data_IF_075520372019
#
_entry.id   IF_075520372019
#
_cell.length_a   1.000
_cell.length_b   1.000
_cell.length_c   1.000
_cell.angle_alpha   90.00
_cell.angle_beta   90.00
_cell.angle_gamma   90.00
#
_symmetry.space_group_name_H-M   'P 1'
#
loop_
_entity.id
_entity.type
_entity.pdbx_description
1 polymer ?
#
# COMPACT_ATOMS: atom_id res chain seq x y z
N UNK A 1 -22.50 -10.78 -8.36
CA UNK A 1 -21.95 -10.28 -10.15
C UNK A 1 -20.36 -9.62 -9.42
N UNK A 2 -19.91 -9.90 -10.78
CA UNK A 2 -18.50 -9.31 -11.16
C UNK A 2 -17.98 -9.00 -12.76
N UNK A 3 -17.84 -7.78 -12.21
CA UNK A 3 -17.21 -6.99 -13.55
C UNK A 3 -15.92 -6.55 -13.85
N UNK A 4 -15.71 -6.94 -15.02
CA UNK A 4 -14.14 -6.12 -14.98
C UNK A 4 -14.22 -5.14 -15.69
N UNK A 5 -14.38 -4.15 -15.86
CA UNK A 5 -14.94 -2.62 -16.60
C UNK A 5 -13.48 -1.55 -16.97
N UNK A 6 -13.62 -0.99 -17.99
CA UNK A 6 -12.58 0.32 -18.51
C UNK A 6 -12.70 0.87 -17.64
N UNK A 7 -12.51 2.53 -17.67
CA UNK A 7 -12.44 3.54 -17.62
C UNK A 7 -13.72 4.46 -17.99
N UNK A 8 -14.12 3.89 -18.72
CA UNK A 8 -15.80 4.51 -19.06
C UNK A 8 -17.12 3.26 -18.85
N UNK A 9 -16.65 2.43 -17.45
CA UNK A 9 -17.73 1.48 -17.07
C UNK A 9 -17.86 0.49 -18.14
N UNK A 10 -17.11 0.45 -19.38
CA UNK A 10 -17.79 -0.80 -20.41
C UNK A 10 -16.90 -2.02 -19.94
N UNK A 11 -17.60 -3.14 -20.04
CA UNK A 11 -16.95 -4.05 -19.93
C UNK A 11 -15.83 -4.75 -20.54
N UNK A 12 -14.87 -5.29 -20.61
CA UNK A 12 -13.45 -5.29 -20.80
C UNK A 12 -13.65 -6.90 -21.95
N UNK A 13 -12.88 -7.15 -23.01
CA UNK A 13 -12.52 -8.40 -23.44
C UNK A 13 -11.63 -9.21 -22.62
N UNK A 14 -11.98 -10.51 -22.96
CA UNK A 14 -11.08 -11.49 -22.59
C UNK A 14 -9.66 -11.42 -22.80
N UNK A 15 -8.44 -11.23 -21.80
CA UNK A 15 -7.35 -11.41 -21.46
C UNK A 15 -6.99 -9.71 -21.35
N UNK A 16 -8.04 -8.39 -21.59
CA UNK A 16 -7.55 -7.28 -21.30
C UNK A 16 -7.71 -6.85 -19.88
N UNK A 17 -6.99 -6.04 -19.22
CA UNK A 17 -7.12 -5.63 -17.88
C UNK A 17 -8.19 -4.51 -17.88
N UNK A 18 -8.77 -4.53 -16.56
CA UNK A 18 -9.87 -3.75 -16.47
C UNK A 18 -9.71 -4.05 -14.73
N UNK A 19 -10.78 -2.27 -13.97
CA UNK A 19 -10.77 -2.82 -12.57
C UNK A 19 -12.02 -3.74 -12.51
N UNK A 20 -11.95 -4.36 -11.35
CA UNK A 20 -12.78 -5.22 -11.04
C UNK A 20 -13.90 -4.51 -9.83
N UNK A 21 -14.96 -4.84 -10.33
CA UNK A 21 -16.19 -4.16 -9.62
C UNK A 21 -17.39 -5.59 -8.92
N UNK A 22 -17.76 -5.28 -8.06
CA UNK A 22 -18.82 -6.52 -7.24
C UNK A 22 -20.06 -5.55 -7.39
N UNK A 23 -21.06 -6.57 -7.67
CA UNK A 23 -22.80 -5.98 -7.55
C UNK A 23 -23.50 -7.31 -6.81
N UNK A 24 -24.69 -6.76 -6.84
CA UNK A 24 -25.61 -8.03 -6.33
C UNK A 24 -25.49 -8.00 -4.81
N UNK A 25 -26.17 -8.81 -3.97
CA UNK A 25 -26.88 -8.84 -2.47
C UNK A 25 -25.83 -8.58 -1.56
N UNK A 26 -24.71 -9.06 -1.61
CA UNK A 26 -23.20 -8.72 -0.48
C UNK A 26 -22.46 -7.62 -0.64
N UNK A 27 -23.05 -6.54 -1.87
CA UNK A 27 -22.87 -4.96 -2.03
C UNK A 27 -22.72 -4.59 -0.38
N UNK A 28 -22.15 -3.68 0.56
CA UNK A 28 -22.37 -3.39 1.89
C UNK A 28 -23.37 -1.37 1.32
N UNK A 29 -23.95 -0.95 2.32
CA UNK A 29 -24.57 -0.04 1.94
C UNK A 29 -23.24 1.51 1.52
N UNK A 30 -22.36 1.86 2.59
CA UNK A 30 -20.89 2.37 2.45
C UNK A 30 -20.51 1.93 3.51
N UNK A 31 -19.59 3.11 3.63
CA UNK A 31 -18.75 3.50 4.57
C UNK A 31 -19.24 3.97 5.62
N UNK A 32 -19.34 3.87 6.86
CA UNK A 32 -19.96 4.60 8.02
C UNK A 32 -19.38 5.96 8.05
N UNK A 33 -20.05 7.05 8.32
CA UNK A 33 -19.55 8.47 8.32
C UNK A 33 -18.77 9.20 7.21
N UNK A 34 -18.92 7.93 6.15
CA UNK A 34 -17.81 8.68 5.04
C UNK A 34 -19.01 9.04 3.89
N UNK A 35 -19.03 9.68 3.57
CA UNK A 35 -20.41 9.94 2.71
C UNK A 35 -19.80 9.86 1.43
N UNK A 36 -18.21 10.92 1.26
CA UNK A 36 -17.75 11.17 0.11
C UNK A 36 -16.95 10.13 -0.56
N UNK A 37 -16.55 9.17 0.43
CA UNK A 37 -15.76 8.22 -0.48
C UNK A 37 -17.06 6.74 -0.49
N UNK A 38 -18.05 6.93 0.47
CA UNK A 38 -18.88 5.95 -0.48
C UNK A 38 -19.26 6.40 -1.50
N UNK A 39 -19.69 7.37 -1.93
CA UNK A 39 -19.99 8.05 -3.59
C UNK A 39 -19.06 7.85 -4.41
N UNK A 40 -17.71 7.88 -4.35
CA UNK A 40 -16.70 7.69 -4.70
C UNK A 40 -16.49 5.95 -4.95
N UNK A 41 -16.79 5.09 -4.11
CA UNK A 41 -16.54 3.77 -3.98
C UNK A 41 -17.95 2.60 -4.00
N UNK A 42 -18.98 3.49 -4.30
CA UNK A 42 -20.13 2.80 -4.46
C UNK A 42 -21.42 3.61 -5.18
N UNK A 43 -21.04 2.99 -6.89
CA UNK A 43 -21.40 3.66 -8.14
C UNK A 43 -22.95 3.09 -8.08
N UNK A 44 -23.45 3.24 -9.16
CA UNK A 44 -24.67 2.98 -9.72
C UNK A 44 -24.12 1.87 -10.86
N UNK A 45 -24.92 0.63 -10.36
CA UNK A 45 -24.37 -0.43 -11.58
C UNK A 45 -25.83 -0.01 -12.94
N UNK A 46 -24.58 0.09 -14.01
CA UNK A 46 -25.28 0.48 -15.51
C UNK A 46 -25.57 -0.35 -15.88
N UNK A 47 -25.33 -1.92 -15.57
CA UNK A 47 -25.78 -3.06 -16.35
C UNK A 47 -27.39 -3.80 -15.36
N UNK A 48 -27.20 -3.47 -14.11
CA UNK A 48 -28.00 -4.10 -13.15
C UNK A 48 -29.60 -3.51 -13.60
N UNK A 49 -30.66 -4.29 -13.24
CA UNK A 49 -32.04 -4.22 -13.26
C UNK A 49 -32.51 -4.34 -12.24
N UNK A 50 -33.47 -3.52 -11.31
CA UNK A 50 -33.84 -3.45 -9.88
C UNK A 50 -33.61 -3.06 -8.79
N UNK A 51 -33.57 -4.32 -7.91
CA UNK A 51 -33.39 -4.04 -6.59
C UNK A 51 -31.81 -3.92 -5.93
N UNK A 52 -30.99 -4.35 -7.31
CA UNK A 52 -29.20 -4.47 -7.00
C UNK A 52 -28.69 -3.82 -8.05
N UNK A 53 -29.36 -2.34 -7.53
CA UNK A 53 -27.99 -1.50 -9.07
C UNK A 53 -27.29 -0.58 -8.65
N UNK A 54 -26.13 -1.23 -7.88
CA UNK A 54 -25.10 -0.53 -6.96
C UNK A 54 -23.86 -1.83 -7.61
N UNK A 55 -22.97 -1.17 -7.59
CA UNK A 55 -21.67 -1.83 -7.79
C UNK A 55 -20.84 -1.11 -7.00
N UNK A 56 -19.37 -2.16 -5.90
CA UNK A 56 -18.02 -1.73 -5.50
C UNK A 56 -17.50 -1.62 -6.46
N UNK A 57 -16.33 -0.64 -6.39
CA UNK A 57 -15.47 -0.75 -7.01
C UNK A 57 -13.81 -0.79 -6.46
N UNK A 58 -13.62 -2.25 -6.45
CA UNK A 58 -12.82 -2.47 -5.61
C UNK A 58 -11.14 -1.88 -5.57
N UNK A 59 -10.73 -1.34 -6.72
CA UNK A 59 -9.67 -0.67 -6.85
C UNK A 59 -8.86 -1.70 -7.35
N UNK A 60 -9.51 -3.30 -7.45
CA UNK A 60 -8.32 -4.76 -7.83
C UNK A 60 -8.33 -4.40 -9.63
N UNK A 61 -6.87 -4.73 -9.90
CA UNK A 61 -6.67 -4.77 -11.64
C UNK A 61 -6.97 -6.01 -11.67
N UNK A 62 -7.79 -6.61 -12.67
CA UNK A 62 -8.44 -8.01 -13.07
C UNK A 62 -7.65 -8.25 -14.64
N UNK A 63 -8.20 -9.52 -15.19
CA UNK A 63 -8.65 -10.04 -16.54
C UNK A 63 -9.32 -11.06 -16.37
N UNK A 64 -10.10 -11.33 -17.38
CA UNK A 64 -11.35 -12.66 -17.59
C UNK A 64 -9.48 -13.53 -18.28
N UNK A 65 -9.52 -14.64 -18.03
CA UNK A 65 -9.10 -15.73 -18.85
C UNK A 65 -9.72 -16.65 -20.02
N UNK A 66 -9.05 -16.78 -20.64
CA UNK A 66 -10.28 -17.96 -21.96
C UNK A 66 -10.83 -19.24 -21.48
N UNK A 67 -10.65 -19.29 -20.43
CA UNK A 67 -11.20 -20.38 -19.19
C UNK A 67 -12.37 -19.97 -18.47
N UNK A 68 -12.52 -18.67 -18.55
CA UNK A 68 -13.76 -17.80 -17.86
C UNK A 68 -12.93 -17.70 -16.49
N UNK A 69 -11.95 -17.86 -16.32
CA UNK A 69 -11.46 -17.52 -14.64
C UNK A 69 -11.02 -16.00 -14.74
N UNK A 70 -10.86 -15.23 -13.56
CA UNK A 70 -10.73 -14.03 -13.14
C UNK A 70 -8.77 -14.51 -12.64
N UNK A 71 -7.84 -13.65 -13.31
CA UNK A 71 -6.50 -13.84 -13.22
C UNK A 71 -6.66 -11.87 -12.29
N UNK A 72 -5.79 -12.14 -11.09
CA UNK A 72 -5.85 -10.95 -10.25
C UNK A 72 -4.35 -9.89 -10.81
N UNK A 73 -4.30 -8.68 -11.29
CA UNK A 73 -3.09 -8.34 -11.95
C UNK A 73 -2.59 -7.65 -10.96
N UNK A 74 -3.31 -7.48 -9.97
CA UNK A 74 -2.59 -6.26 -8.59
C UNK A 74 -3.35 -4.98 -8.27
N UNK A 75 -2.89 -4.07 -7.57
CA UNK A 75 -4.09 -2.85 -7.17
C UNK A 75 -3.55 -1.96 -8.44
N UNK A 76 -4.89 -1.20 -8.52
CA UNK A 76 -4.90 -0.01 -8.64
C UNK A 76 -4.35 1.41 -8.04
N UNK A 77 -4.54 1.25 -6.86
CA UNK A 77 -4.27 2.35 -5.95
C UNK A 77 -2.36 1.54 -4.89
N UNK A 78 -2.18 2.53 -4.26
CA UNK A 78 -1.06 2.31 -3.80
C UNK A 78 -0.74 1.58 -2.43
N UNK A 79 -2.43 0.78 -2.21
CA UNK A 79 -2.43 -0.04 -1.09
C UNK A 79 -1.83 -1.44 -1.12
N UNK A 80 -1.48 -1.82 0.01
CA UNK A 80 -0.86 -2.86 -0.12
C UNK A 80 -1.02 -3.65 1.42
N UNK A 81 -1.09 -5.21 1.21
CA UNK A 81 -1.33 -5.97 2.15
C UNK A 81 0.30 -6.45 2.68
N UNK A 82 0.54 -6.22 4.49
CA UNK A 82 1.42 -6.63 5.07
C UNK A 82 0.97 -7.45 6.50
N UNK A 83 1.17 -8.31 6.65
CA UNK A 83 0.70 -9.06 7.73
C UNK A 83 -0.71 -9.44 8.40
N UNK A 84 -1.29 -9.25 6.84
CA UNK A 84 -2.83 -9.39 6.95
C UNK A 84 -3.65 -7.86 7.50
N UNK A 85 -2.90 -7.26 7.49
CA UNK A 85 -3.35 -5.60 7.38
C UNK A 85 -3.33 -4.88 5.93
N UNK A 86 -4.36 -4.39 5.89
CA UNK A 86 -4.45 -3.58 4.62
C UNK A 86 -3.73 -2.12 4.77
N UNK A 87 -2.61 -1.70 4.36
CA UNK A 87 -2.32 -0.28 4.26
C UNK A 87 -2.19 0.92 3.65
N UNK A 88 -3.09 2.22 3.40
CA UNK A 88 -2.62 3.00 2.58
C UNK A 88 -1.78 3.85 2.36
N UNK A 89 -0.62 3.70 1.67
CA UNK A 89 0.32 4.42 1.96
C UNK A 89 1.04 5.97 1.65
N UNK A 90 -0.70 5.67 1.10
CA UNK A 90 -0.57 7.35 1.01
C UNK A 90 -1.14 8.00 2.27
N UNK A 91 -1.41 7.76 3.28
CA UNK A 91 -1.95 8.09 4.43
C UNK A 91 -0.46 8.14 5.46
N UNK A 92 0.43 7.46 5.22
CA UNK A 92 1.61 7.39 5.60
C UNK A 92 2.68 8.47 4.97
N UNK A 93 2.64 8.60 3.87
CA UNK A 93 3.46 9.52 2.93
C UNK A 93 2.86 11.10 3.66
N UNK A 94 1.16 10.68 3.75
CA UNK A 94 0.62 12.43 4.07
C UNK A 94 0.42 12.95 5.47
N UNK A 95 1.25 11.58 6.39
CA UNK A 95 1.85 12.49 7.75
C UNK A 95 3.49 12.25 7.56
N UNK A 96 3.98 12.20 6.94
CA UNK A 96 5.67 12.53 6.53
C UNK A 96 5.75 13.77 5.90
N UNK A 97 4.66 14.30 5.16
CA UNK A 97 4.56 15.37 4.25
C UNK A 97 4.38 16.21 5.02
N UNK A 98 3.66 16.39 6.32
CA UNK A 98 3.57 17.05 7.63
C UNK A 98 5.61 17.78 8.26
N UNK A 99 5.87 16.73 8.20
CA UNK A 99 7.02 17.03 8.60
C UNK A 99 8.05 17.82 8.71
N UNK A 100 8.39 19.14 9.29
CA UNK A 100 9.43 20.17 9.29
C UNK A 100 10.81 19.92 8.11
N UNK A 101 11.55 18.93 8.29
CA UNK A 101 12.33 18.37 7.82
C UNK A 101 12.45 17.47 6.19
N UNK A 102 10.76 17.10 6.04
CA UNK A 102 11.10 16.60 4.68
C UNK A 102 10.35 17.14 4.14
N UNK A 103 11.00 17.30 2.49
CA UNK A 103 10.69 18.30 1.34
C UNK A 103 9.56 16.82 0.74
N UNK A 104 9.79 15.61 0.53
CA UNK A 104 8.45 14.82 -0.43
C UNK A 104 8.95 13.47 0.28
N UNK A 105 8.36 12.64 0.08
CA UNK A 105 8.11 11.31 0.57
C UNK A 105 7.54 10.51 -0.23
N UNK A 106 8.36 8.94 -0.16
CA UNK A 106 7.73 8.01 -1.18
C UNK A 106 7.57 6.83 -0.13
N UNK A 107 6.40 5.99 -0.01
CA UNK A 107 6.41 4.38 0.57
C UNK A 107 6.01 3.59 0.26
N UNK A 108 6.94 2.62 0.43
CA UNK A 108 6.98 1.26 -0.94
C UNK A 108 7.04 0.30 0.46
N UNK A 109 5.47 -0.83 -0.32
CA UNK A 109 6.12 -2.33 0.41
C UNK A 109 7.28 -2.56 -0.43
N UNK A 110 8.19 -3.24 0.63
CA UNK A 110 9.51 -3.79 -0.53
C UNK A 110 9.69 -5.89 0.33
N UNK A 111 10.11 -6.39 -0.57
CA UNK A 111 10.42 -7.44 -0.74
C UNK A 111 11.44 -8.16 -1.22
N UNK A 112 12.91 -7.27 -0.19
CA UNK A 112 14.45 -7.63 -0.92
C UNK A 112 14.88 -9.06 -0.79
N UNK A 113 14.27 -9.69 0.07
CA UNK A 113 14.71 -11.22 0.56
C UNK A 113 13.33 -11.48 0.47
N UNK A 114 12.79 -13.15 0.16
CA UNK A 114 12.21 -13.73 0.07
C UNK A 114 11.26 -14.10 1.14
N UNK A 115 9.99 -13.61 1.67
CA UNK A 115 9.58 -13.80 2.95
C UNK A 115 9.62 -12.45 3.72
N UNK A 116 10.52 -11.77 3.79
CA UNK A 116 10.54 -10.24 4.00
C UNK A 116 9.99 -9.25 3.89
N UNK A 117 8.61 -9.07 3.67
CA UNK A 117 8.02 -7.87 3.46
C UNK A 117 8.29 -6.65 4.28
N UNK A 118 8.37 -5.49 3.93
CA UNK A 118 8.25 -4.21 5.00
C UNK A 118 8.05 -3.18 4.37
N UNK A 119 7.50 -2.14 4.73
CA UNK A 119 7.73 -0.49 4.49
C UNK A 119 9.00 0.05 4.98
N UNK A 120 8.91 0.51 3.64
CA UNK A 120 9.95 1.58 3.44
C UNK A 120 10.08 2.73 3.03
N UNK A 121 10.37 3.71 3.70
CA UNK A 121 9.98 5.19 3.51
C UNK A 121 11.51 5.62 2.67
N UNK A 122 11.01 6.49 1.15
CA UNK A 122 12.13 6.90 0.71
C UNK A 122 11.95 8.60 0.92
N UNK A 123 12.62 9.05 1.17
CA UNK A 123 12.52 10.64 2.32
C UNK A 123 13.42 11.32 1.62
N UNK A 124 13.29 12.73 0.80
CA UNK A 124 13.69 13.81 0.69
C UNK A 124 13.94 15.13 1.70
N UNK A 125 14.55 15.33 2.42
CA UNK A 125 14.97 15.92 2.85
C UNK A 125 15.01 17.64 2.86
N UNK A 126 15.00 18.77 3.66
CA UNK A 126 15.03 20.08 3.07
C UNK A 126 16.26 20.97 3.39
N UNK A 127 16.94 21.73 2.87
CA UNK A 127 17.94 22.36 2.92
C UNK A 127 18.66 22.62 3.82
N UNK A 128 19.52 21.98 4.47
CA UNK A 128 19.88 22.26 5.76
C UNK A 128 19.51 21.01 6.95
N UNK A 129 18.32 20.70 6.89
CA UNK A 129 18.08 19.24 7.75
C UNK A 129 18.81 18.12 7.16
N UNK A 130 18.99 17.29 8.79
CA UNK A 130 19.44 15.38 8.59
C UNK A 130 18.20 14.83 9.32
N UNK A 131 18.21 13.85 8.62
CA UNK A 131 17.23 12.81 9.17
C UNK A 131 17.49 12.26 10.24
N UNK A 132 16.28 12.67 11.01
CA UNK A 132 16.40 12.00 12.24
C UNK A 132 14.98 10.69 12.57
N UNK A 133 15.68 9.62 12.31
CA UNK A 133 14.34 8.27 11.95
C UNK A 133 13.82 8.34 13.12
N UNK A 134 14.27 8.46 14.55
CA UNK A 134 13.83 8.60 15.90
C UNK A 134 12.37 9.51 16.06
N UNK A 135 12.70 10.84 15.51
CA UNK A 135 11.32 11.54 15.57
C UNK A 135 10.31 11.55 14.87
N UNK A 136 11.16 10.44 13.25
CA UNK A 136 10.13 10.83 12.50
C UNK A 136 9.05 9.50 12.66
N UNK A 137 9.53 8.45 13.62
CA UNK A 137 8.75 7.13 14.23
C UNK A 137 8.21 7.93 14.76
N UNK A 138 8.26 8.74 15.94
CA UNK A 138 7.64 9.20 16.65
C UNK A 138 6.49 9.79 16.48
N UNK A 139 6.68 10.58 15.65
CA UNK A 139 5.55 11.70 15.07
C UNK A 139 4.82 10.55 13.92
N UNK A 140 5.04 9.48 13.46
CA UNK A 140 4.31 8.51 12.71
C UNK A 140 3.26 7.71 13.79
N UNK A 141 4.09 7.25 14.60
CA UNK A 141 3.39 6.63 16.05
C UNK A 141 2.26 7.53 16.48
N UNK A 142 2.31 8.47 16.94
CA UNK A 142 1.61 9.26 17.27
C UNK A 142 0.33 9.35 16.72
N UNK A 143 -0.02 9.02 15.65
CA UNK A 143 -0.95 9.26 14.56
C UNK A 143 -1.24 8.17 13.93
N UNK A 144 -0.39 7.49 13.60
CA UNK A 144 -0.68 5.82 12.48
C UNK A 144 -0.35 4.63 13.56
N UNK A 145 -1.17 3.75 13.46
CA UNK A 145 -1.35 2.24 14.34
C UNK A 145 0.35 1.88 13.91
N UNK A 146 1.06 0.95 14.74
CA UNK A 146 2.42 0.27 14.76
C UNK A 146 2.41 -0.35 13.39
N UNK A 147 1.13 -1.00 12.74
CA UNK A 147 1.89 -1.70 11.41
C UNK A 147 2.09 -0.58 10.42
N UNK A 148 1.84 0.24 10.03
CA UNK A 148 1.86 1.39 9.45
C UNK A 148 3.00 2.40 9.60
N UNK A 149 4.30 2.01 10.47
CA UNK A 149 5.40 2.84 10.26
C UNK A 149 6.26 1.94 10.13
N UNK A 150 7.06 2.67 8.68
CA UNK A 150 8.21 2.01 7.93
C UNK A 150 9.04 1.64 8.86
N UNK A 151 9.82 0.13 8.61
CA UNK A 151 10.82 0.10 8.99
C UNK A 151 12.37 0.64 9.48
N UNK A 152 12.25 1.13 7.88
CA UNK A 152 13.48 1.49 7.16
C UNK A 152 13.02 3.19 6.58
N UNK A 153 13.80 4.10 6.94
CA UNK A 153 13.91 5.17 5.85
C UNK A 153 15.14 5.67 5.58
N UNK A 154 15.09 5.40 4.18
CA UNK A 154 16.45 6.46 3.05
C UNK A 154 16.20 7.56 2.70
N UNK A 155 16.98 8.31 3.21
CA UNK A 155 17.23 9.59 2.63
C UNK A 155 17.46 9.61 0.98
N UNK A 156 17.25 10.61 0.56
CA UNK A 156 17.26 10.76 -0.78
C UNK A 156 17.77 12.08 -1.43
N UNK A 157 18.90 12.67 -2.52
CA UNK A 157 18.77 14.15 -2.60
C UNK A 157 17.22 14.07 -3.29
N UNK A 158 17.05 13.46 -4.21
CA UNK A 158 15.76 13.44 -5.37
C UNK A 158 14.81 11.93 -5.37
N UNK A 159 13.46 13.23 -5.49
CA UNK A 159 12.94 11.21 -5.75
C UNK A 159 13.22 11.22 -7.63
N UNK A 160 13.20 9.73 -7.65
CA UNK A 160 13.38 9.92 -9.50
C UNK A 160 11.97 9.57 -9.76
N UNK A 161 12.03 10.69 -11.32
CA UNK A 161 10.85 11.12 -11.87
C UNK A 161 10.50 10.15 -13.24
N UNK A 162 9.67 9.76 -13.33
CA UNK A 162 9.19 8.99 -15.22
C UNK A 162 9.21 10.52 -15.92
N UNK A 163 9.35 10.29 -17.24
CA UNK A 163 9.06 11.28 -18.12
C UNK A 163 8.11 12.43 -18.30
N UNK A 164 7.02 11.53 -17.57
CA UNK A 164 5.69 12.30 -17.36
C UNK A 164 5.51 13.28 -15.76
N UNK A 165 6.79 13.40 -15.45
CA UNK A 165 6.56 13.83 -14.16
C UNK A 165 6.22 13.47 -12.67
N UNK A 166 5.92 12.11 -12.90
CA UNK A 166 5.34 11.13 -11.76
C UNK A 166 6.57 9.86 -10.94
N UNK A 167 6.53 10.04 -9.88
CA UNK A 167 7.83 9.49 -9.55
C UNK A 167 7.77 7.46 -10.03
N UNK A 168 8.70 7.57 -9.96
CA UNK A 168 9.14 6.16 -11.11
C UNK A 168 9.68 5.60 -9.56
N UNK A 169 8.96 5.01 -9.01
CA UNK A 169 8.90 3.72 -8.33
C UNK A 169 10.05 2.64 -8.07
N UNK A 170 9.94 2.24 -9.56
CA UNK A 170 10.93 1.01 -10.42
C UNK A 170 12.45 1.43 -10.07
N UNK A 171 12.66 2.53 -10.04
CA UNK A 171 13.88 3.51 -10.11
C UNK A 171 14.41 3.58 -8.30
N UNK A 172 13.75 3.28 -7.54
CA UNK A 172 14.44 3.20 -5.98
C UNK A 172 14.78 2.01 -5.45
N UNK A 173 16.21 2.68 -5.50
CA UNK A 173 16.83 1.39 -4.81
C UNK A 173 16.43 0.58 -3.64
N UNK A 174 17.36 -0.92 -3.82
CA UNK A 174 16.75 -1.46 -2.27
C UNK A 174 17.64 -0.98 -1.21
N UNK A 175 16.77 -0.95 -0.03
CA UNK A 175 17.37 0.03 1.07
C UNK A 175 18.57 -0.91 1.39
N UNK A 176 19.55 -0.07 1.92
CA UNK A 176 21.14 -0.79 2.25
C UNK A 176 20.65 -0.88 4.01
N UNK A 177 20.43 -1.86 4.24
CA UNK A 177 20.05 -2.23 5.67
C UNK A 177 20.81 -3.12 6.10
N UNK A 178 21.96 -2.25 7.06
CA UNK A 178 23.03 -2.43 8.01
C UNK A 178 22.44 -3.73 8.97
N UNK A 179 22.05 -4.65 8.63
CA UNK A 179 22.06 -5.68 9.83
C UNK A 179 22.98 -5.38 10.74
N UNK A 180 23.08 -4.26 11.86
CA UNK A 180 23.26 -4.60 13.07
C UNK A 180 23.12 -6.02 13.71
N UNK A 181 24.24 -7.13 13.53
CA UNK A 181 23.73 -8.30 13.98
C UNK A 181 22.99 -7.87 15.25
N UNK A 182 22.13 -8.90 15.25
CA UNK A 182 21.27 -9.28 16.69
C UNK A 182 22.28 -9.38 17.55
N UNK A 183 22.85 -8.64 18.79
CA UNK A 183 23.35 -8.65 19.66
C UNK A 183 23.05 -10.01 20.16
N UNK A 184 23.02 -11.57 19.81
CA UNK A 184 22.68 -12.58 21.02
C UNK A 184 23.80 -12.45 21.96
N UNK A 185 22.77 -12.13 23.28
CA UNK A 185 23.02 -12.24 24.32
C UNK A 185 23.25 -13.83 24.69
N UNK A 186 24.41 -13.86 24.98
CA UNK A 186 24.29 -15.66 25.52
C UNK A 186 23.39 -15.65 26.47
N UNK A 187 22.85 -16.79 26.54
CA UNK A 187 21.78 -17.24 27.71
C UNK A 187 22.08 -17.04 28.97
N UNK A 188 21.74 -16.14 29.75
CA UNK A 188 21.84 -15.90 31.05
C UNK A 188 21.96 -16.85 32.72
N UNK A 189 20.85 -17.81 32.03
CA UNK A 189 20.59 -18.89 33.17
C UNK A 189 20.49 -20.59 32.30
N UNK A 190 20.75 -21.52 33.12
CA UNK A 190 20.63 -22.63 32.61
C UNK A 190 19.22 -22.82 31.71
N UNK A 191 18.27 -22.44 32.46
CA UNK A 191 16.88 -22.45 31.51
C UNK A 191 16.94 -21.44 30.44
N UNK A 192 17.61 -20.71 30.35
CA UNK A 192 17.64 -19.88 28.97
C UNK A 192 18.82 -20.51 27.88
N UNK A 193 19.09 -21.54 28.41
CA UNK A 193 19.96 -22.28 27.69
C UNK A 193 19.22 -23.44 26.72
N UNK A 194 18.75 -23.72 27.93
CA UNK A 194 17.81 -25.13 27.36
C UNK A 194 16.26 -24.65 26.37
N UNK A 195 15.86 -23.35 26.53
CA UNK A 195 15.19 -22.59 25.48
C UNK A 195 15.35 -22.40 24.16
N UNK A 196 17.02 -21.93 24.14
CA UNK A 196 17.48 -22.09 22.60
C UNK A 196 18.07 -22.92 22.28
N UNK A 197 17.81 -24.37 22.12
CA UNK A 197 17.75 -25.65 21.75
C UNK A 197 16.74 -25.65 20.86
#
# INVERSE_FOLDING_TARGET
QIYILDKHMQPVPIGVPGELHIGGEGVARGYLNRAELTEEKFIRNPFGKGKWDRLYKTGDLARYREDGNIEYLGRMDQQVKLRGYRIELGEIEAVLAQQEAVASSVVMLREDVPGDKRLVAYVVLRQGMQLDEKSLRASLGARLPEYMIPSVFVPLPQLPLTTNGKVNRSALAAPVVSRTPAVHSAPRSPLEAQLCE
#
